data_IF_574476817178
#
_entry.id   IF_574476817178
#
_cell.length_a   1.000
_cell.length_b   1.000
_cell.length_c   1.000
_cell.angle_alpha   90.00
_cell.angle_beta   90.00
_cell.angle_gamma   90.00
#
_symmetry.space_group_name_H-M   'P 1'
#
loop_
_entity.id
_entity.type
_entity.pdbx_description
1 polymer ?
#
# COMPACT_ATOMS: atom_id res chain seq x y z
N UNK A 1 -14.37 5.14 -4.11
CA UNK A 1 -13.82 5.13 -5.38
C UNK A 1 -14.08 3.98 -6.59
N UNK A 2 -14.52 4.44 -7.23
CA UNK A 2 -14.70 2.48 -8.31
C UNK A 2 -13.25 2.22 -8.79
N UNK A 3 -13.12 1.11 -8.99
CA UNK A 3 -11.67 0.36 -9.65
C UNK A 3 -11.24 1.35 -10.58
N UNK A 4 -12.60 1.71 -11.68
CA UNK A 4 -12.01 2.51 -13.26
C UNK A 4 -11.70 4.05 -13.14
N UNK A 5 -12.24 4.45 -11.86
CA UNK A 5 -11.57 6.04 -11.80
C UNK A 5 -10.13 5.73 -10.87
N UNK A 6 -10.17 4.56 -10.18
CA UNK A 6 -8.67 4.72 -9.68
C UNK A 6 -7.43 4.50 -11.41
N UNK A 7 -8.06 3.19 -11.60
CA UNK A 7 -7.32 2.87 -13.45
C UNK A 7 -7.32 4.26 -13.81
N UNK A 8 -7.64 4.83 -14.33
CA UNK A 8 -8.11 6.36 -14.64
C UNK A 8 -6.73 7.16 -14.37
N UNK A 9 -7.41 7.74 -12.96
CA UNK A 9 -6.19 8.18 -12.35
C UNK A 9 -4.73 8.02 -12.14
N UNK A 10 -4.34 6.86 -11.71
CA UNK A 10 -3.38 6.13 -11.64
C UNK A 10 -2.53 6.40 -13.56
N UNK A 11 -3.26 6.15 -14.73
CA UNK A 11 -2.51 6.23 -15.99
C UNK A 11 -2.86 6.93 -16.47
N UNK A 12 -2.59 8.60 -15.88
CA UNK A 12 -2.56 9.63 -16.43
C UNK A 12 -0.87 10.18 -15.80
N UNK A 13 -0.23 9.54 -15.06
CA UNK A 13 0.94 9.60 -14.55
C UNK A 13 2.09 8.47 -15.33
N UNK A 14 1.97 7.13 -14.66
CA UNK A 14 2.94 5.90 -14.74
C UNK A 14 0.85 5.23 -14.88
N UNK A 15 0.97 4.49 -16.53
CA UNK A 15 0.72 3.67 -17.01
C UNK A 15 0.50 1.74 -16.45
N UNK A 16 1.79 2.13 -15.36
CA UNK A 16 1.76 0.59 -14.83
C UNK A 16 0.50 0.07 -14.06
N UNK A 17 -0.37 -0.96 -14.42
CA UNK A 17 -1.01 -1.79 -13.37
C UNK A 17 -1.14 -3.04 -13.82
N UNK A 18 -1.76 -3.77 -12.39
CA UNK A 18 -1.95 -5.15 -12.72
C UNK A 18 -2.78 -5.77 -12.70
N UNK A 19 -3.55 -5.49 -13.59
CA UNK A 19 -4.39 -6.69 -13.05
C UNK A 19 -4.88 -8.13 -12.92
N UNK A 20 -5.78 -8.71 -11.81
CA UNK A 20 -5.66 -10.30 -11.92
C UNK A 20 -6.83 -10.71 -12.10
N UNK A 21 -6.76 -11.97 -12.79
CA UNK A 21 -7.83 -12.42 -13.54
C UNK A 21 -8.69 -13.36 -12.59
N UNK A 22 -9.75 -13.68 -12.52
CA UNK A 22 -10.53 -14.53 -11.44
C UNK A 22 -9.81 -16.00 -11.14
N UNK A 23 -8.95 -16.77 -12.18
CA UNK A 23 -8.73 -17.39 -11.68
C UNK A 23 -7.42 -17.79 -10.77
N UNK A 24 -6.77 -16.54 -10.11
CA UNK A 24 -5.73 -16.46 -9.49
C UNK A 24 -6.41 -15.82 -7.73
N UNK A 25 -7.33 -15.19 -8.19
CA UNK A 25 -8.44 -14.62 -6.95
C UNK A 25 -9.01 -16.04 -6.18
N UNK A 26 -9.88 -16.73 -7.12
CA UNK A 26 -11.05 -17.83 -6.83
C UNK A 26 -10.15 -18.34 -5.73
N UNK A 27 -11.37 -18.96 -4.36
CA UNK A 27 -10.71 -19.69 -3.32
C UNK A 27 -9.93 -18.85 -2.58
N UNK A 28 -9.63 -17.74 -2.62
CA UNK A 28 -8.41 -17.04 -1.77
C UNK A 28 -9.59 -16.42 -0.43
N UNK A 29 -11.12 -16.65 -0.60
CA UNK A 29 -11.83 -16.19 0.14
C UNK A 29 -11.81 -14.41 0.68
N UNK A 30 -11.45 -13.51 -0.70
CA UNK A 30 -11.95 -12.40 -0.63
C UNK A 30 -13.09 -11.63 -0.90
N UNK A 31 -13.47 -10.66 -0.65
CA UNK A 31 -14.98 -10.66 -0.67
C UNK A 31 -15.22 -9.92 -2.16
N UNK A 32 -15.97 -9.89 -3.08
CA UNK A 32 -16.77 -9.37 -4.25
C UNK A 32 -16.09 -8.12 -4.97
N UNK A 33 -16.43 -7.24 -3.98
CA UNK A 33 -15.89 -5.94 -3.86
C UNK A 33 -13.99 -6.01 -3.84
N UNK A 34 -13.66 -6.38 -3.45
CA UNK A 34 -11.89 -7.12 -3.46
C UNK A 34 -11.63 -7.24 -4.38
N UNK A 35 -12.30 -8.69 -4.93
CA UNK A 35 -12.32 -9.49 -6.35
C UNK A 35 -12.34 -8.27 -7.28
N UNK A 36 -13.42 -7.64 -7.64
CA UNK A 36 -13.58 -6.68 -8.93
C UNK A 36 -13.05 -5.40 -8.62
N UNK A 37 -11.75 -5.01 -7.75
CA UNK A 37 -11.04 -4.60 -7.50
C UNK A 37 -9.62 -4.86 -8.53
N UNK A 38 -9.38 -6.21 -8.03
CA UNK A 38 -8.01 -6.82 -8.69
C UNK A 38 -8.37 -7.02 -10.31
N UNK A 39 -9.73 -7.66 -10.53
CA UNK A 39 -9.99 -7.87 -11.81
C UNK A 39 -10.07 -6.38 -12.78
N UNK A 40 -10.10 -5.28 -11.95
CA UNK A 40 -10.78 -4.55 -13.22
C UNK A 40 -9.35 -3.77 -13.13
N UNK A 41 -8.85 -3.13 -11.86
CA UNK A 41 -7.79 -2.15 -11.80
C UNK A 41 -6.66 -3.52 -11.47
N UNK A 42 -6.35 -3.56 -10.40
CA UNK A 42 -4.89 -4.02 -9.38
C UNK A 42 -4.38 -2.83 -8.98
N UNK A 43 -2.67 -3.35 -8.20
CA UNK A 43 -2.16 -2.12 -7.94
C UNK A 43 -0.94 -2.40 -9.20
N UNK A 44 -0.32 -1.10 -9.06
CA UNK A 44 0.48 -0.72 -10.12
C UNK A 44 1.90 -1.98 -9.61
N UNK A 45 3.03 -2.55 -10.10
CA UNK A 45 4.19 -2.65 -9.75
C UNK A 45 4.91 -2.37 -8.39
N UNK A 46 4.78 -1.02 -8.23
CA UNK A 46 5.46 -0.44 -6.92
C UNK A 46 4.63 1.42 -6.94
N UNK A 47 4.90 1.43 -5.44
CA UNK A 47 4.55 3.34 -5.75
C UNK A 47 5.54 3.70 -4.29
N UNK A 48 5.29 5.00 -3.79
CA UNK A 48 6.02 5.96 -3.02
C UNK A 48 5.00 5.70 -2.25
N UNK A 49 5.28 4.97 -0.63
CA UNK A 49 6.98 4.83 -0.79
C UNK A 49 7.30 3.59 0.00
N UNK A 50 8.47 3.38 -1.21
CA UNK A 50 8.60 1.69 -1.62
C UNK A 50 7.94 0.75 -1.14
N UNK A 51 6.87 0.81 -1.58
CA UNK A 51 5.85 -0.26 -1.94
C UNK A 51 6.09 -1.19 -3.01
N UNK A 52 5.94 -2.48 -3.31
CA UNK A 52 5.96 -3.10 -4.18
C UNK A 52 4.46 -3.62 -4.35
N UNK A 53 3.71 -4.51 -5.29
CA UNK A 53 2.71 -5.12 -5.19
C UNK A 53 2.57 -6.29 -5.93
N UNK A 54 1.97 -7.31 -5.67
CA UNK A 54 1.88 -8.77 -6.33
C UNK A 54 0.75 -8.43 -7.88
N UNK A 55 1.78 -9.49 -8.73
CA UNK A 55 0.70 -9.09 -9.80
C UNK A 55 0.49 -10.95 -10.58
N UNK A 56 -0.06 -10.98 -11.57
CA UNK A 56 -0.25 -12.61 -12.44
C UNK A 56 0.92 -13.25 -12.17
N UNK A 57 1.18 -14.14 -11.43
CA UNK A 57 2.78 -15.10 -11.29
C UNK A 57 2.05 -16.41 -11.13
N UNK A 58 2.87 -17.36 -12.08
CA UNK A 58 3.16 -18.79 -10.97
C UNK A 58 3.93 -18.82 -9.94
N UNK A 59 4.49 -17.91 -10.06
CA UNK A 59 5.68 -17.58 -8.69
C UNK A 59 5.01 -17.00 -7.61
N UNK A 60 4.93 -18.12 -6.60
CA UNK A 60 4.30 -17.87 -5.52
C UNK A 60 4.23 -16.30 -4.33
N UNK A 61 5.79 -15.98 -4.62
CA UNK A 61 6.08 -14.80 -4.55
C UNK A 61 6.31 -13.64 -4.44
N UNK A 62 5.89 -13.28 -6.17
CA UNK A 62 5.00 -12.61 -6.74
C UNK A 62 3.97 -12.12 -7.30
N UNK A 63 3.14 -13.54 -6.66
CA UNK A 63 1.72 -13.76 -6.70
C UNK A 63 0.71 -12.93 -6.14
N UNK A 64 -0.50 -13.05 -6.14
CA UNK A 64 -1.41 -12.50 -4.95
C UNK A 64 -1.97 -14.30 -4.24
N UNK A 65 -1.57 -14.48 -3.03
CA UNK A 65 -1.68 -15.68 -2.65
C UNK A 65 -1.97 -15.95 -1.25
N UNK A 66 -2.30 -17.04 -0.35
CA UNK A 66 -2.62 -17.12 1.13
C UNK A 66 -1.20 -16.88 1.52
N UNK A 67 -0.71 -16.08 2.83
CA UNK A 67 0.56 -16.14 3.60
C UNK A 67 1.06 -17.32 3.63
N UNK A 68 0.23 -18.42 4.20
CA UNK A 68 0.84 -20.19 4.70
C UNK A 68 1.65 -20.55 3.16
N UNK A 69 1.22 -20.24 2.25
CA UNK A 69 1.98 -20.80 0.75
C UNK A 69 3.18 -20.12 0.66
N UNK A 70 3.50 -18.72 0.95
CA UNK A 70 4.61 -17.99 1.03
C UNK A 70 5.64 -17.85 1.88
N UNK A 71 5.04 -18.50 3.18
CA UNK A 71 5.70 -18.57 4.38
C UNK A 71 5.20 -20.26 5.09
N UNK A 72 5.53 -21.37 4.31
CA UNK A 72 5.59 -22.74 4.50
C UNK A 72 5.52 -22.98 5.99
N UNK A 73 6.10 -21.81 6.61
CA UNK A 73 6.83 -22.59 8.40
C UNK A 73 5.39 -21.95 9.50
N UNK A 74 4.73 -21.48 8.44
CA UNK A 74 3.35 -20.33 9.54
C UNK A 74 2.42 -21.34 9.62
N UNK A 75 1.74 -21.52 10.82
CA UNK A 75 0.86 -22.32 11.16
C UNK A 75 -0.33 -22.06 10.45
N UNK A 76 -1.79 -22.71 10.36
CA UNK A 76 -2.80 -22.67 9.76
C UNK A 76 -3.44 -21.43 10.20
N UNK A 77 -3.79 -20.70 11.27
CA UNK A 77 -4.29 -20.09 11.63
C UNK A 77 -3.97 -18.22 11.13
N UNK A 78 -2.67 -18.42 10.24
CA UNK A 78 -2.55 -17.16 9.14
C UNK A 78 -3.22 -17.64 7.66
N UNK A 79 -3.99 -18.30 7.56
CA UNK A 79 -4.70 -18.55 6.58
C UNK A 79 -5.47 -17.97 5.67
N UNK A 80 -6.04 -17.11 6.72
CA UNK A 80 -7.24 -15.51 6.43
C UNK A 80 -6.35 -14.75 5.96
N UNK A 81 -4.76 -14.64 5.75
CA UNK A 81 -4.27 -13.69 5.23
C UNK A 81 -3.77 -14.07 3.77
N UNK A 82 -3.54 -13.02 2.54
CA UNK A 82 -3.62 -12.94 1.37
C UNK A 82 -2.64 -11.85 1.38
N UNK A 83 -1.93 -12.56 0.69
CA UNK A 83 -0.74 -11.34 0.56
C UNK A 83 -0.76 -10.55 -0.71
N UNK A 84 -0.79 -9.51 -1.01
CA UNK A 84 -0.98 -8.58 -1.96
C UNK A 84 0.40 -7.65 -2.42
N UNK A 85 1.54 -7.80 -1.45
CA UNK A 85 2.73 -6.77 -2.00
C UNK A 85 3.78 -6.87 -0.82
N UNK A 86 4.61 -6.05 -0.56
CA UNK A 86 5.27 -5.81 0.58
C UNK A 86 5.84 -4.07 0.95
N UNK A 87 6.13 -3.92 1.80
CA UNK A 87 6.97 -2.75 2.29
C UNK A 87 7.59 -2.54 3.54
N UNK A 88 8.59 -1.48 4.09
CA UNK A 88 9.63 -1.59 4.67
C UNK A 88 10.53 -2.71 3.82
N UNK A 89 11.37 -3.26 4.91
CA UNK A 89 12.30 -4.41 4.60
C UNK A 89 11.94 -5.52 4.18
N UNK A 90 10.57 -5.53 3.47
CA UNK A 90 10.46 -6.96 3.27
C UNK A 90 9.37 -7.64 3.71
N UNK A 91 8.43 -6.56 5.09
CA UNK A 91 6.93 -7.10 5.25
C UNK A 91 5.71 -7.45 4.63
N UNK A 92 5.27 -8.48 4.02
CA UNK A 92 4.24 -8.75 3.30
C UNK A 92 3.05 -8.09 3.85
N UNK A 93 2.26 -7.00 2.59
CA UNK A 93 1.26 -6.49 2.76
C UNK A 93 0.13 -7.64 2.95
N UNK A 94 -1.02 -7.38 3.41
CA UNK A 94 -1.70 -8.46 2.94
C UNK A 94 -3.53 -8.21 3.31
N UNK A 95 -4.06 -8.74 3.00
CA UNK A 95 -5.44 -8.70 3.11
C UNK A 95 -6.22 -9.24 4.38
N UNK A 96 -6.83 -9.01 5.27
CA UNK A 96 -7.28 -10.36 6.61
C UNK A 96 -8.73 -10.49 5.99
N UNK A 97 -9.23 -11.76 5.37
CA UNK A 97 -10.47 -12.35 4.80
C UNK A 97 -11.29 -12.31 6.09
N UNK A 98 -11.14 -11.99 7.46
CA UNK A 98 -11.65 -12.38 8.25
C UNK A 98 -12.14 -10.88 9.30
N UNK A 99 -11.50 -9.72 8.74
CA UNK A 99 -11.29 -9.05 8.89
C UNK A 99 -12.19 -7.47 7.79
N UNK A 100 -13.41 -7.92 7.47
CA UNK A 100 -13.83 -7.28 6.09
C UNK A 100 -13.13 -6.48 4.98
N UNK A 101 -11.99 -8.05 5.03
CA UNK A 101 -10.40 -7.48 3.99
C UNK A 101 -9.83 -5.86 4.28
N UNK A 102 -9.69 -6.03 5.46
CA UNK A 102 -8.61 -5.06 5.88
C UNK A 102 -7.60 -5.14 5.55
N UNK A 103 -6.67 -4.07 5.03
CA UNK A 103 -5.43 -4.18 5.32
C UNK A 103 -4.56 -3.84 5.68
N UNK A 104 -3.61 -5.04 6.01
CA UNK A 104 -2.79 -4.94 7.19
C UNK A 104 -0.90 -5.03 6.54
N UNK A 105 -0.21 -5.17 7.55
CA UNK A 105 1.17 -5.23 7.12
C UNK A 105 1.68 -6.35 8.23
N UNK A 106 2.38 -7.01 8.16
CA UNK A 106 2.22 -8.18 9.02
C UNK A 106 4.44 -7.70 8.91
N UNK A 107 4.52 -7.28 10.30
CA UNK A 107 6.14 -7.43 11.06
C UNK A 107 6.74 -8.49 11.29
N UNK A 108 7.74 -8.91 9.88
CA UNK A 108 8.22 -10.45 10.13
C UNK A 108 9.38 -10.61 10.77
N UNK A 109 10.13 -9.44 11.49
CA UNK A 109 10.54 -9.67 12.33
C UNK A 109 10.29 -10.02 14.03
N UNK A 110 8.70 -9.01 14.17
CA UNK A 110 8.02 -9.46 14.99
C UNK A 110 7.07 -10.53 15.07
N UNK A 111 7.11 -11.84 14.73
CA UNK A 111 6.44 -13.05 14.47
C UNK A 111 5.24 -12.69 14.10
N UNK A 112 5.36 -11.81 12.97
CA UNK A 112 4.24 -11.31 11.93
C UNK A 112 2.94 -11.09 12.35
N UNK A 113 3.49 -10.23 13.24
CA UNK A 113 2.36 -9.24 14.25
C UNK A 113 1.62 -8.17 13.51
N UNK A 114 0.26 -8.34 13.06
CA UNK A 114 -0.54 -7.86 12.21
C UNK A 114 -0.34 -6.09 12.70
N UNK A 115 -0.11 -5.32 11.87
CA UNK A 115 -0.36 -3.77 11.74
C UNK A 115 -1.33 -3.37 11.11
N UNK A 116 -2.07 -2.31 11.23
CA UNK A 116 -3.36 -1.54 10.31
C UNK A 116 -2.02 -0.81 9.13
N UNK A 117 -2.89 -0.92 8.01
CA UNK A 117 -2.34 -0.39 6.66
C UNK A 117 -3.72 0.32 6.06
N UNK A 118 -4.55 0.04 5.91
CA UNK A 118 -5.89 0.54 5.10
C UNK A 118 -7.29 -0.36 5.76
N UNK A 119 -8.46 0.49 5.74
CA UNK A 119 -9.94 0.10 5.79
C UNK A 119 -10.09 -1.20 4.85
N UNK A 120 -9.66 -0.88 3.57
CA UNK A 120 -9.50 -1.81 2.71
C UNK A 120 -9.08 -1.62 1.00
N UNK A 121 -9.28 -2.58 0.30
CA UNK A 121 -8.21 -1.95 -1.02
C UNK A 121 -9.12 -1.18 -1.95
N UNK A 122 -9.90 -0.13 -1.73
CA UNK A 122 -10.18 1.09 -2.28
C UNK A 122 -10.03 2.31 -1.09
N UNK A 123 -9.80 1.66 -0.11
CA UNK A 123 -8.93 3.27 0.72
C UNK A 123 -7.68 3.41 0.29
N UNK A 124 -6.34 1.84 0.08
CA UNK A 124 -5.91 1.72 -0.39
C UNK A 124 -5.35 2.65 -1.50
N UNK A 125 -6.11 2.35 -2.50
CA UNK A 125 -6.13 3.03 -4.00
C UNK A 125 -6.24 4.78 -3.27
N UNK A 126 -6.53 4.59 -2.61
CA UNK A 126 -7.06 6.77 -2.41
C UNK A 126 -5.90 6.86 -1.40
N UNK A 127 -5.26 6.59 -0.69
CA UNK A 127 -3.80 6.83 -0.15
C UNK A 127 -2.86 6.37 -1.23
N UNK A 128 -2.65 5.91 -2.24
CA UNK A 128 -1.52 5.57 -3.30
C UNK A 128 -1.58 6.49 -3.98
N UNK A 129 -2.92 7.48 -4.27
CA UNK A 129 -2.90 8.30 -5.20
C UNK A 129 -2.48 9.36 -4.24
N UNK A 130 -2.89 9.67 -3.23
CA UNK A 130 -2.55 10.95 -2.30
C UNK A 130 -0.93 10.93 -2.02
N UNK A 131 -0.30 10.14 -1.74
CA UNK A 131 1.21 10.02 -1.71
C UNK A 131 1.83 9.96 -2.97
N UNK A 132 1.17 9.78 -3.75
CA UNK A 132 2.12 9.86 -4.98
C UNK A 132 1.93 11.05 -5.78
N UNK A 133 0.57 12.04 -5.68
CA UNK A 133 0.13 13.41 -5.87
C UNK A 133 1.38 14.33 -5.44
N UNK A 134 1.38 13.93 -3.68
CA UNK A 134 2.70 14.84 -2.59
C UNK A 134 3.67 14.75 -3.56
N UNK A 135 4.09 13.25 -3.70
CA UNK A 135 5.34 13.13 -5.07
C UNK A 135 5.59 13.99 -5.91
N UNK A 136 4.59 14.07 -6.55
CA UNK A 136 5.23 14.54 -8.15
C UNK A 136 4.86 16.40 -7.40
N UNK A 137 3.71 16.91 -6.95
CA UNK A 137 4.11 18.05 -6.37
C UNK A 137 5.14 18.66 -5.77
N UNK A 138 5.65 17.95 -4.61
CA UNK A 138 7.24 18.40 -4.27
C UNK A 138 7.85 18.36 -5.82
N UNK A 139 8.53 17.34 -6.48
CA UNK A 139 9.11 17.14 -7.54
C UNK A 139 8.97 18.54 -8.72
N UNK A 140 7.98 18.88 -8.75
CA UNK A 140 7.30 20.15 -9.60
C UNK A 140 7.93 21.32 -8.85
N UNK A 141 7.51 21.30 -7.73
CA UNK A 141 8.11 22.83 -7.15
C UNK A 141 9.35 23.25 -6.07
N UNK A 142 9.83 22.21 -5.88
CA UNK A 142 11.00 21.65 -5.06
C UNK A 142 12.08 20.92 -5.70
N UNK A 143 12.09 20.77 -7.11
CA UNK A 143 12.81 19.70 -7.87
C UNK A 143 12.90 18.39 -8.07
N UNK A 144 13.47 18.21 -8.95
CA UNK A 144 12.97 16.39 -9.22
C UNK A 144 13.75 15.38 -7.92
N UNK A 145 14.51 15.72 -6.85
CA UNK A 145 15.03 14.52 -6.62
C UNK A 145 14.72 15.20 -4.93
N UNK A 146 13.57 16.02 -4.67
CA UNK A 146 12.78 16.84 -3.68
C UNK A 146 12.73 16.38 -2.58
N UNK A 147 11.50 14.89 -3.09
CA UNK A 147 11.12 13.68 -2.03
C UNK A 147 11.99 13.09 -1.57
N UNK A 148 13.51 12.78 -2.08
CA UNK A 148 14.51 11.67 -1.66
C UNK A 148 15.48 12.90 -0.73
N UNK A 149 15.59 14.14 -1.25
CA UNK A 149 15.84 15.17 -0.11
C UNK A 149 15.34 15.87 0.91
N UNK A 150 14.00 15.00 1.12
CA UNK A 150 12.94 15.16 2.12
C UNK A 150 12.79 16.49 2.13
N UNK A 151 12.62 17.11 0.68
CA UNK A 151 12.37 18.96 0.58
C UNK A 151 11.06 19.55 0.51
N UNK A 152 10.69 19.15 1.46
CA UNK A 152 8.76 19.52 1.67
C UNK A 152 8.65 20.36 2.65
N UNK A 153 7.84 21.48 2.48
CA UNK A 153 7.46 22.58 3.37
C UNK A 153 6.45 21.81 4.47
N UNK A 154 6.11 22.75 5.80
CA UNK A 154 4.80 22.39 6.96
C UNK A 154 3.51 21.97 6.35
N UNK A 155 2.99 23.09 5.18
CA UNK A 155 1.81 23.44 4.21
C UNK A 155 2.06 21.88 3.45
N UNK A 156 3.29 21.43 2.76
CA UNK A 156 3.19 20.13 1.71
C UNK A 156 3.00 18.92 2.77
N UNK A 157 3.10 18.82 3.47
CA UNK A 157 2.99 18.20 4.59
C UNK A 157 1.80 17.63 5.47
N UNK A 158 1.23 19.00 6.10
CA UNK A 158 -0.20 19.04 6.51
C UNK A 158 -1.19 18.89 5.62
N UNK A 159 -0.58 18.70 4.02
CA UNK A 159 -1.92 18.78 3.01
C UNK A 159 -1.68 17.20 2.80
N UNK A 160 -0.30 16.24 2.53
CA UNK A 160 -0.54 14.74 2.68
C UNK A 160 -1.43 14.22 3.34
N UNK A 161 -1.06 14.97 4.81
CA UNK A 161 -1.71 13.98 6.47
C UNK A 161 -3.64 13.84 5.87
N UNK A 162 -3.83 15.64 5.68
CA UNK A 162 -5.03 15.57 5.03
C UNK A 162 -5.92 14.89 4.01
N UNK A 163 -4.75 14.58 2.84
CA UNK A 163 -5.53 13.83 1.92
C UNK A 163 -5.48 12.60 2.32
N UNK A 164 -4.46 11.92 3.17
CA UNK A 164 -4.56 10.18 3.82
C UNK A 164 -5.76 10.58 4.26
N UNK A 165 -6.08 11.19 5.59
CA UNK A 165 -7.20 11.02 6.16
C UNK A 165 -8.38 10.90 5.72
N UNK A 166 -8.66 12.08 4.47
CA UNK A 166 -9.74 11.71 3.50
C UNK A 166 -9.84 10.72 2.44
N UNK A 167 -8.81 10.04 2.48
CA UNK A 167 -8.26 8.90 1.89
C UNK A 167 -9.80 7.37 2.46
N UNK A 168 -8.84 7.51 4.24
CA UNK A 168 -9.22 6.54 4.94
C UNK A 168 -8.95 6.81 6.57
N UNK A 169 -9.67 7.23 7.14
CA UNK A 169 -9.80 7.69 8.58
C UNK A 169 -9.00 6.82 9.14
N UNK A 170 -8.59 5.65 8.90
CA UNK A 170 -8.07 4.76 9.42
C UNK A 170 -6.65 4.36 9.22
N UNK A 171 -6.31 5.04 8.45
CA UNK A 171 -4.55 5.62 7.74
C UNK A 171 -3.99 6.20 8.88
N UNK A 172 -4.27 6.84 9.31
CA UNK A 172 -3.22 7.43 10.04
C UNK A 172 -3.80 7.15 12.03
N UNK A 173 -4.23 6.26 11.99
CA UNK A 173 -4.25 5.80 13.32
C UNK A 173 -2.63 5.49 13.96
N UNK A 174 -2.75 5.34 15.30
CA UNK A 174 -1.43 4.93 15.68
C UNK A 174 -1.09 3.95 15.44
N UNK A 175 -0.06 3.71 14.98
CA UNK A 175 0.93 2.31 14.60
C UNK A 175 0.59 1.67 13.35
N UNK A 176 -0.41 3.11 12.61
CA UNK A 176 -0.27 1.91 11.11
C UNK A 176 0.54 2.10 10.61
N UNK A 177 0.65 1.74 9.12
CA UNK A 177 1.64 2.24 8.39
C UNK A 177 1.79 3.69 8.02
N UNK A 178 0.96 4.21 7.23
CA UNK A 178 1.31 5.68 6.99
C UNK A 178 1.36 6.54 7.79
N UNK A 179 0.55 6.08 9.43
CA UNK A 179 1.00 7.06 10.09
C UNK A 179 2.48 6.99 10.70
N UNK A 180 3.28 5.94 10.66
CA UNK A 180 4.53 5.43 10.92
C UNK A 180 5.70 6.25 10.01
N UNK A 181 5.62 6.30 8.73
CA UNK A 181 5.22 6.17 7.26
C UNK A 181 5.95 8.07 7.56
N UNK A 182 4.85 8.34 7.89
CA UNK A 182 5.01 10.30 8.11
C UNK A 182 5.98 10.55 9.19
N UNK A 183 6.05 9.91 10.14
CA UNK A 183 6.86 10.18 11.18
C UNK A 183 8.24 9.75 10.36
N UNK A 184 8.41 9.21 9.84
CA UNK A 184 10.18 8.77 9.19
C UNK A 184 10.06 10.18 8.46
N UNK A 185 9.45 10.22 7.79
CA UNK A 185 9.62 11.73 6.50
C UNK A 185 9.54 12.95 6.91
N UNK A 186 8.94 13.22 8.38
CA UNK A 186 9.56 14.24 9.18
C UNK A 186 10.91 14.03 9.72
N UNK A 187 11.39 12.78 10.62
CA UNK A 187 12.53 12.85 10.62
C UNK A 187 14.08 12.80 10.13
N UNK A 188 13.82 12.29 9.06
CA UNK A 188 14.28 12.45 7.90
C UNK A 188 14.73 13.99 7.24
N UNK A 189 13.53 14.57 7.19
CA UNK A 189 13.44 16.04 6.77
C UNK A 189 14.23 17.07 7.60
N UNK A 190 14.37 16.78 9.29
CA UNK A 190 14.98 17.57 10.38
C UNK A 190 16.31 16.65 10.61
N UNK A 191 16.95 15.57 10.07
CA UNK A 191 18.21 15.07 9.75
C UNK A 191 18.69 16.25 8.89
N UNK A 192 18.13 16.32 7.34
CA UNK A 192 18.57 17.16 6.17
C UNK A 192 18.72 18.30 6.88
N UNK A 193 18.31 19.01 8.01
CA UNK A 193 18.38 20.68 8.16
C UNK A 193 19.40 20.53 8.94
N UNK A 194 20.26 19.56 9.57
CA UNK A 194 21.24 19.62 10.61
C UNK A 194 22.46 19.03 10.18
N UNK A 195 22.59 19.21 8.61
CA UNK A 195 23.72 18.98 7.93
C UNK A 195 24.35 20.27 7.23
#
# INVERSE_FOLDING_TARGET
MIPENFKKAWTLVDDNLNPISLKYLSGLGLSQSSIDFFVKSGFPDSAAPFLSFSKESDNVYESVQRLTKVYDILEPNFNEYIVIGSCNDGDPIVINTKENDQIEFLDHENSFNPNLFNSNVYSMAKCLLAYRDFVISLQEKNGADAYFNSNFTDEQFERLKTDLTNADEVALKNNSFWSMQLITDLELRESCKNE
#
